data_IF_547524586486
#
_entry.id   IF_547524586486
#
_cell.length_a   1.000
_cell.length_b   1.000
_cell.length_c   1.000
_cell.angle_alpha   90.00
_cell.angle_beta   90.00
_cell.angle_gamma   90.00
#
_symmetry.space_group_name_H-M   'P 1'
#
loop_
_entity.id
_entity.type
_entity.pdbx_description
1 polymer ?
#
# COMPACT_ATOMS: atom_id res chain seq x y z
N UNK A 1 0.22 -19.44 6.66
CA UNK A 1 0.14 -18.75 5.45
C UNK A 1 0.00 -17.45 6.19
N UNK A 2 1.27 -16.33 5.71
CA UNK A 2 1.21 -14.94 6.24
C UNK A 2 0.12 -14.65 6.16
N UNK A 3 -0.86 -13.58 7.09
CA UNK A 3 -1.71 -13.00 6.84
C UNK A 3 -1.95 -11.94 5.46
N UNK A 4 -2.71 -11.83 4.87
CA UNK A 4 -2.46 -10.66 3.80
C UNK A 4 -2.47 -9.34 4.50
N UNK A 5 -1.30 -8.69 3.60
CA UNK A 5 -1.28 -7.29 4.49
C UNK A 5 -2.27 -5.87 3.61
N UNK A 6 -3.21 -6.29 3.25
CA UNK A 6 -4.03 -5.81 2.34
C UNK A 6 -5.50 -6.06 2.55
N UNK A 7 -6.83 -5.49 2.99
CA UNK A 7 -7.97 -5.77 2.79
C UNK A 7 -8.85 -4.39 2.65
N UNK A 8 -9.64 -5.08 1.87
CA UNK A 8 -10.80 -3.57 1.53
C UNK A 8 -11.40 -3.55 2.68
N UNK A 9 -11.90 -2.36 2.22
CA UNK A 9 -12.35 -1.38 3.87
C UNK A 9 -13.77 -0.89 3.05
N UNK A 10 -13.88 -0.53 2.15
CA UNK A 10 -15.02 0.57 1.74
C UNK A 10 -14.57 0.31 -0.08
N UNK A 11 -15.72 0.11 -1.01
CA UNK A 11 -15.61 0.73 -2.04
C UNK A 11 -17.31 1.76 -2.84
N UNK A 12 -16.91 2.31 -3.58
CA UNK A 12 -18.89 2.82 -4.00
C UNK A 12 -19.48 1.84 -4.38
N UNK A 13 -20.67 2.00 -4.00
CA UNK A 13 -21.74 0.74 -4.06
C UNK A 13 -21.65 0.81 -6.19
N UNK A 14 -21.74 -0.51 -6.54
CA UNK A 14 -21.80 -1.22 -7.78
C UNK A 14 -20.83 0.31 -8.76
N UNK A 15 -19.43 0.07 -8.50
CA UNK A 15 -18.53 1.00 -8.47
C UNK A 15 -18.81 1.11 -10.37
N UNK A 16 -18.44 -0.09 -10.86
CA UNK A 16 -18.27 -0.06 -12.81
C UNK A 16 -19.51 0.31 -13.24
N UNK A 17 -20.60 -0.07 -12.41
CA UNK A 17 -21.60 0.99 -13.06
C UNK A 17 -22.20 1.88 -12.88
N UNK A 18 -21.64 2.42 -11.48
CA UNK A 18 -21.98 3.86 -11.53
C UNK A 18 -21.08 4.96 -11.95
N UNK A 19 -19.71 4.15 -12.47
CA UNK A 19 -19.08 5.50 -13.44
C UNK A 19 -19.58 5.42 -14.90
N UNK A 20 -20.22 4.04 -15.21
CA UNK A 20 -20.81 4.11 -16.45
C UNK A 20 -21.84 4.97 -16.96
N UNK A 21 -22.38 4.67 -15.82
CA UNK A 21 -24.14 5.70 -15.49
C UNK A 21 -23.56 7.08 -15.83
N UNK A 22 -22.35 7.40 -15.14
CA UNK A 22 -22.04 9.03 -15.11
C UNK A 22 -20.98 9.04 -16.17
N UNK A 23 -20.61 8.57 -17.14
CA UNK A 23 -19.78 8.76 -18.16
C UNK A 23 -21.04 9.12 -19.35
N UNK A 24 -22.14 8.29 -19.57
CA UNK A 24 -23.43 8.67 -19.91
C UNK A 24 -24.04 9.74 -19.65
N UNK A 25 -23.36 10.53 -19.22
CA UNK A 25 -24.13 12.22 -18.72
C UNK A 25 -24.78 12.97 -19.78
N UNK A 26 -24.04 12.47 -21.13
CA UNK A 26 -23.93 13.34 -22.26
C UNK A 26 -25.46 12.79 -22.91
N UNK A 27 -26.05 11.60 -22.65
CA UNK A 27 -26.84 10.75 -23.01
C UNK A 27 -27.62 10.40 -22.53
N UNK A 28 -28.73 11.12 -21.64
CA UNK A 28 -29.74 10.32 -20.89
C UNK A 28 -30.73 9.06 -21.17
N UNK A 29 -30.70 8.78 -22.78
CA UNK A 29 -31.86 7.95 -22.51
C UNK A 29 -30.73 6.45 -22.76
N UNK A 30 -29.80 6.61 -22.61
CA UNK A 30 -28.90 5.37 -22.53
C UNK A 30 -28.27 5.58 -21.11
N UNK A 31 -28.42 6.07 -20.03
CA UNK A 31 -27.68 6.39 -18.87
C UNK A 31 -27.34 4.98 -17.78
N UNK A 32 -28.75 4.82 -18.10
CA UNK A 32 -29.60 3.57 -17.36
C UNK A 32 -29.04 1.93 -17.73
N UNK A 33 -28.38 1.83 -19.05
CA UNK A 33 -28.02 0.58 -19.46
C UNK A 33 -27.40 -0.26 -18.91
N UNK A 34 -27.93 -1.48 -18.69
CA UNK A 34 -26.94 -2.09 -17.92
C UNK A 34 -25.37 -2.66 -18.31
N UNK A 35 -25.58 -2.64 -19.96
CA UNK A 35 -24.33 -3.39 -20.68
C UNK A 35 -23.41 -2.06 -20.69
N UNK A 36 -22.60 -2.27 -19.35
CA UNK A 36 -21.46 -0.78 -19.50
C UNK A 36 -20.35 -0.93 -19.76
N UNK A 37 -19.74 -2.59 -19.88
CA UNK A 37 -18.27 -3.20 -19.89
C UNK A 37 -17.21 -2.85 -21.20
N UNK A 38 -17.99 -2.53 -22.21
CA UNK A 38 -18.14 -2.25 -23.91
C UNK A 38 -17.41 -0.56 -23.69
N UNK A 39 -18.33 -0.02 -23.01
CA UNK A 39 -18.23 1.73 -22.14
C UNK A 39 -16.51 1.86 -21.30
N UNK A 40 -16.52 1.35 -20.56
CA UNK A 40 -15.84 1.29 -19.47
C UNK A 40 -14.35 0.44 -20.40
N UNK A 41 -14.18 -0.26 -21.36
CA UNK A 41 -13.09 -0.69 -22.14
C UNK A 41 -12.47 0.07 -23.06
N UNK A 42 -13.57 1.02 -23.55
CA UNK A 42 -13.65 2.10 -24.61
C UNK A 42 -12.73 2.97 -23.73
N UNK A 43 -12.99 3.83 -22.80
CA UNK A 43 -12.86 4.69 -21.85
C UNK A 43 -11.19 4.58 -21.73
N UNK A 44 -11.03 3.49 -21.05
CA UNK A 44 -9.36 2.66 -21.08
C UNK A 44 -8.82 2.67 -22.24
N UNK A 45 -9.49 2.28 -23.26
CA UNK A 45 -8.48 2.10 -24.80
C UNK A 45 -8.24 3.40 -25.51
N UNK A 46 -8.72 4.52 -24.96
CA UNK A 46 -9.51 6.21 -24.96
C UNK A 46 -8.44 7.12 -24.55
N UNK A 47 -8.19 6.47 -23.03
CA UNK A 47 -7.33 7.63 -22.49
C UNK A 47 -8.10 8.51 -21.40
N UNK A 48 -9.93 8.01 -21.29
CA UNK A 48 -10.99 8.64 -21.39
C UNK A 48 -10.68 8.81 -19.34
N UNK A 49 -9.89 9.11 -18.41
CA UNK A 49 -9.22 8.96 -17.54
C UNK A 49 -10.35 9.41 -16.33
N UNK A 50 -10.93 10.52 -16.64
CA UNK A 50 -12.32 11.12 -16.01
C UNK A 50 -13.27 10.39 -15.44
N UNK A 51 -13.43 9.14 -16.08
CA UNK A 51 -14.54 8.33 -15.54
C UNK A 51 -14.66 7.50 -14.31
N UNK A 52 -13.00 7.36 -14.17
CA UNK A 52 -12.71 6.56 -13.66
C UNK A 52 -12.19 7.79 -11.83
N UNK A 53 -12.64 8.67 -12.41
CA UNK A 53 -12.50 9.58 -11.02
C UNK A 53 -13.69 9.16 -10.02
N UNK A 54 -15.12 9.12 -10.83
CA UNK A 54 -16.21 9.01 -10.26
C UNK A 54 -16.49 7.75 -9.22
N UNK A 55 -15.64 7.02 -9.24
CA UNK A 55 -15.57 5.84 -7.38
C UNK A 55 -14.30 5.87 -6.93
N UNK A 56 -14.81 5.66 -6.10
CA UNK A 56 -13.77 5.47 -5.03
C UNK A 56 -13.17 4.02 -4.28
N UNK A 57 -12.12 3.58 -3.59
CA UNK A 57 -11.97 2.52 -2.88
C UNK A 57 -10.91 2.79 -1.68
N UNK A 58 -11.46 2.13 -0.31
CA UNK A 58 -10.75 2.62 0.16
C UNK A 58 -9.84 1.10 1.16
N UNK A 59 -8.48 0.89 1.20
CA UNK A 59 -7.44 -0.24 1.71
C UNK A 59 -7.05 0.15 2.90
N UNK A 60 -6.98 -0.60 4.09
CA UNK A 60 -6.10 -1.71 4.93
C UNK A 60 -4.93 -1.61 4.36
N UNK A 61 -3.51 -1.29 4.98
CA UNK A 61 -2.50 -1.44 4.74
C UNK A 61 -2.05 -1.70 5.99
N UNK A 62 -1.15 -3.07 6.37
CA UNK A 62 0.06 -3.35 7.52
C UNK A 62 1.29 -2.99 6.56
N UNK A 63 2.09 -2.78 7.04
CA UNK A 63 3.24 -2.08 6.84
C UNK A 63 4.11 -1.93 7.62
N UNK A 64 5.31 -1.27 7.67
CA UNK A 64 6.89 -0.53 8.04
C UNK A 64 6.01 0.97 8.39
N UNK A 65 7.18 1.58 9.35
CA UNK A 65 6.98 2.83 9.29
C UNK A 65 7.92 3.50 7.70
N UNK A 66 8.56 2.33 7.13
CA UNK A 66 9.96 2.50 6.11
C UNK A 66 9.25 2.44 5.00
N UNK A 67 8.24 2.30 4.51
CA UNK A 67 7.43 2.12 3.37
C UNK A 67 6.30 2.35 3.63
N UNK A 68 5.50 3.02 4.74
CA UNK A 68 4.18 4.05 5.00
C UNK A 68 5.06 5.06 4.29
N UNK A 69 6.07 5.86 4.82
CA UNK A 69 6.93 6.99 4.35
C UNK A 69 7.08 6.96 2.98
N UNK A 70 7.33 6.15 2.27
CA UNK A 70 6.90 5.95 0.35
C UNK A 70 5.43 6.15 -0.18
N UNK A 71 4.62 5.35 0.66
CA UNK A 71 3.43 5.64 0.44
C UNK A 71 2.59 6.68 0.25
N UNK A 72 3.23 7.30 1.75
CA UNK A 72 2.26 8.79 1.95
C UNK A 72 2.66 10.07 0.90
N UNK A 73 3.64 9.54 0.09
CA UNK A 73 4.11 10.63 -1.05
C UNK A 73 3.03 10.82 -2.40
N UNK A 74 1.96 9.54 -2.29
CA UNK A 74 0.93 9.88 -3.25
C UNK A 74 0.07 10.69 -3.19
N UNK A 75 -0.16 12.00 -3.46
CA UNK A 75 -1.09 12.58 -3.37
C UNK A 75 -2.54 12.69 -3.79
N UNK A 76 -2.43 11.46 -4.41
CA UNK A 76 -4.04 11.69 -5.22
C UNK A 76 -4.64 10.86 -4.18
N UNK A 77 -4.21 10.60 -3.11
CA UNK A 77 -5.02 9.63 -2.25
C UNK A 77 -5.38 11.11 -0.84
N UNK A 78 -5.97 9.73 0.01
CA UNK A 78 -6.00 10.39 1.28
C UNK A 78 -5.58 9.64 2.34
N UNK A 79 -4.97 9.32 3.46
CA UNK A 79 -4.45 8.79 4.25
C UNK A 79 -4.94 9.00 6.08
N UNK A 80 -5.15 8.09 6.53
CA UNK A 80 -5.09 7.81 7.91
C UNK A 80 -3.95 6.85 8.47
N UNK A 81 -3.15 6.96 9.07
CA UNK A 81 -2.20 6.40 9.74
C UNK A 81 -2.24 6.06 11.34
N UNK A 82 -1.94 4.83 11.51
CA UNK A 82 -1.58 4.74 13.28
C UNK A 82 -0.64 5.70 13.62
N UNK A 83 -1.01 6.16 15.01
CA UNK A 83 -0.26 7.26 15.62
C UNK A 83 0.12 6.78 16.88
N UNK A 84 1.20 6.69 16.36
CA UNK A 84 2.02 6.01 17.86
C UNK A 84 2.28 7.58 19.02
N UNK A 85 1.71 8.77 18.89
CA UNK A 85 1.32 9.98 19.70
C UNK A 85 0.16 9.12 20.63
N UNK A 86 -0.97 8.39 20.20
CA UNK A 86 -1.89 7.91 21.02
C UNK A 86 -1.96 6.90 21.48
N UNK A 87 -1.19 5.91 20.42
CA UNK A 87 -1.11 4.04 20.53
C UNK A 87 0.00 3.84 21.23
N UNK A 88 0.65 3.22 21.97
CA UNK A 88 1.73 2.16 21.92
C UNK A 88 2.14 1.61 20.52
N UNK A 89 3.75 1.69 20.38
CA UNK A 89 3.94 0.92 19.06
C UNK A 89 3.91 -0.46 19.13
N UNK A 90 3.66 -1.68 20.11
CA UNK A 90 3.54 -2.83 20.30
C UNK A 90 2.38 -3.52 20.24
N UNK A 91 0.86 -2.32 19.75
CA UNK A 91 -0.06 -2.75 19.71
C UNK A 91 -0.41 -3.43 18.55
N UNK A 92 0.18 -2.97 17.52
CA UNK A 92 0.76 -3.41 15.68
C UNK A 92 1.09 -4.93 15.50
N UNK A 93 1.97 -5.48 16.60
CA UNK A 93 2.79 -6.63 16.76
C UNK A 93 4.16 -5.81 16.97
N UNK A 94 5.04 -7.12 16.73
CA UNK A 94 7.00 -6.88 17.13
C UNK A 94 6.99 -6.32 15.77
N UNK A 95 8.43 -5.86 15.96
CA UNK A 95 9.06 -5.57 14.59
C UNK A 95 9.64 -6.67 14.21
N UNK A 96 9.40 -6.93 13.03
CA UNK A 96 9.96 -7.90 12.22
C UNK A 96 11.62 -7.48 10.98
N UNK A 97 12.13 -8.20 11.38
CA UNK A 97 13.44 -8.32 10.48
C UNK A 97 13.37 -7.59 9.04
N UNK A 98 13.73 -6.70 8.14
CA UNK A 98 13.97 -6.68 7.31
C UNK A 98 14.79 -7.99 6.24
N UNK A 99 14.09 -7.88 5.09
CA UNK A 99 14.82 -8.95 3.87
C UNK A 99 16.13 -8.58 3.37
N UNK A 100 17.28 -8.29 4.18
CA UNK A 100 18.21 -8.16 3.51
C UNK A 100 19.07 -8.81 2.31
N UNK A 101 18.70 -7.19 1.68
CA UNK A 101 19.34 -7.98 0.17
C UNK A 101 20.77 -6.85 -0.43
N UNK A 102 21.55 -7.42 -1.08
CA UNK A 102 22.36 -6.31 -1.83
C UNK A 102 22.24 -5.15 -2.74
N UNK A 103 23.00 -4.18 -2.41
CA UNK A 103 22.86 -3.28 -3.34
C UNK A 103 23.20 -3.24 -4.93
N UNK A 104 22.26 -3.33 -5.78
CA UNK A 104 22.77 -2.84 -6.99
C UNK A 104 23.83 -2.39 -7.62
N UNK A 105 24.82 -2.76 -8.10
CA UNK A 105 26.20 -1.55 -8.82
C UNK A 105 25.65 -0.69 -9.81
N UNK A 106 24.45 -1.45 -10.80
CA UNK A 106 24.66 -0.48 -11.68
C UNK A 106 23.21 0.43 -11.73
N UNK A 107 22.25 -0.19 -11.19
CA UNK A 107 20.85 0.59 -10.39
C UNK A 107 21.26 1.20 -9.15
N UNK A 108 20.79 2.27 -8.61
CA UNK A 108 20.95 2.92 -7.14
C UNK A 108 19.85 2.16 -6.38
N UNK A 109 18.55 2.18 -7.06
CA UNK A 109 17.33 1.77 -6.82
C UNK A 109 16.89 0.49 -6.60
N UNK A 110 17.68 -0.10 -7.62
CA UNK A 110 17.97 -1.86 -6.67
C UNK A 110 18.07 -2.55 -5.86
N UNK A 111 17.63 -3.77 -5.81
CA UNK A 111 18.52 -4.71 -4.49
C UNK A 111 18.71 -5.93 -5.47
N UNK A 112 20.07 -6.72 -5.17
CA UNK A 112 19.69 -8.22 -5.50
C UNK A 112 20.11 -9.26 -4.14
N UNK A 113 19.38 -10.02 -4.79
CA UNK A 113 18.56 -11.00 -3.53
C UNK A 113 20.07 -12.34 -3.42
N UNK A 114 21.19 -11.72 -3.38
CA UNK A 114 22.24 -13.03 -3.05
C UNK A 114 23.39 -11.95 -1.75
N UNK A 115 22.72 -12.43 -0.92
CA UNK A 115 23.74 -12.05 0.23
C UNK A 115 23.58 -12.76 0.44
N UNK A 116 25.47 -13.59 0.90
CA UNK A 116 25.93 -14.65 1.77
C UNK A 116 25.29 -14.93 2.81
N UNK A 117 24.44 -16.35 2.85
CA UNK A 117 23.89 -16.33 3.97
C UNK A 117 24.60 -16.42 5.25
N UNK A 118 25.95 -16.55 5.87
CA UNK A 118 26.42 -16.43 6.72
C UNK A 118 26.86 -14.92 7.07
N UNK A 119 27.11 -13.85 6.33
CA UNK A 119 26.82 -12.50 6.36
C UNK A 119 25.44 -12.45 6.96
N UNK A 120 24.06 -12.82 6.20
CA UNK A 120 23.01 -12.72 6.13
C UNK A 120 22.67 -12.72 8.00
N UNK A 121 22.91 -13.93 8.44
CA UNK A 121 22.29 -14.82 9.72
C UNK A 121 23.29 -14.00 10.48
N UNK A 122 24.67 -13.49 10.14
CA UNK A 122 25.40 -12.26 11.41
C UNK A 122 25.01 -11.03 11.48
N UNK A 123 23.97 -10.47 10.32
CA UNK A 123 24.01 -9.30 10.52
C UNK A 123 22.11 -9.43 11.19
N UNK A 124 21.35 -10.18 10.27
CA UNK A 124 20.18 -10.87 11.53
C UNK A 124 20.48 -10.74 12.89
N UNK A 125 21.08 -11.30 13.49
CA UNK A 125 21.59 -11.69 14.92
C UNK A 125 22.04 -10.49 15.39
N UNK A 126 22.49 -9.38 14.83
CA UNK A 126 22.87 -8.12 15.88
C UNK A 126 21.37 -7.05 15.68
N UNK A 127 20.89 -7.46 14.42
CA UNK A 127 19.91 -6.05 14.13
C UNK A 127 18.39 -6.45 15.07
N UNK A 128 18.57 -8.28 15.27
CA UNK A 128 17.98 -8.92 16.58
C UNK A 128 18.04 -8.15 17.94
N UNK A 129 19.25 -7.96 18.26
CA UNK A 129 19.64 -7.51 19.34
C UNK A 129 19.60 -6.27 19.50
N UNK A 130 19.74 -5.24 18.41
CA UNK A 130 19.36 -3.58 19.01
C UNK A 130 17.83 -4.02 18.55
N UNK A 131 17.21 -4.10 17.75
CA UNK A 131 15.57 -4.37 17.44
C UNK A 131 14.83 -4.24 19.22
N UNK A 132 15.59 -5.47 19.83
CA UNK A 132 15.21 -5.72 21.24
C UNK A 132 15.60 -4.76 22.34
N UNK A 133 16.93 -4.24 22.13
CA UNK A 133 17.44 -2.82 23.06
C UNK A 133 16.40 -1.93 22.72
N UNK A 134 16.13 -1.35 21.45
CA UNK A 134 15.36 -0.41 21.02
C UNK A 134 14.07 -0.30 21.92
N UNK A 135 13.07 -1.26 22.02
CA UNK A 135 11.91 -1.86 22.05
C UNK A 135 11.94 -1.91 24.13
N UNK A 136 12.97 -2.59 24.33
CA UNK A 136 12.81 -2.35 25.75
C UNK A 136 13.17 -0.76 26.46
N UNK A 137 13.94 0.09 25.58
CA UNK A 137 13.91 1.63 25.93
C UNK A 137 12.77 1.84 25.64
N UNK A 138 12.15 1.93 24.58
CA UNK A 138 10.88 2.57 24.68
C UNK A 138 9.48 1.89 26.00
N UNK A 139 9.85 1.05 25.79
CA UNK A 139 9.02 0.73 27.43
C UNK A 139 9.28 1.07 28.75
N UNK A 140 9.82 1.18 28.67
CA UNK A 140 11.08 1.86 30.01
C UNK A 140 10.32 3.27 30.15
N UNK A 141 10.72 3.80 29.06
CA UNK A 141 10.53 5.30 28.60
C UNK A 141 9.17 5.35 28.54
N UNK A 142 8.07 5.12 28.49
CA UNK A 142 6.12 4.60 28.95
C UNK A 142 6.43 4.59 30.67
N UNK A 143 6.88 3.47 30.90
CA UNK A 143 6.90 3.40 32.40
C UNK A 143 7.33 4.63 33.23
N UNK A 144 8.36 5.17 32.57
CA UNK A 144 8.90 6.26 33.75
C UNK A 144 8.04 7.97 33.18
N UNK A 145 6.55 7.26 32.23
CA UNK A 145 6.22 8.75 31.92
C UNK A 145 6.38 9.71 30.99
N UNK A 146 7.67 9.08 30.60
CA UNK A 146 8.20 10.04 29.27
C UNK A 146 6.88 9.57 27.89
N UNK A 147 6.13 11.01 27.47
CA UNK A 147 5.22 10.86 26.15
C UNK A 147 6.05 10.21 25.43
N UNK A 148 4.67 9.23 24.85
CA UNK A 148 5.00 8.55 23.82
C UNK A 148 5.18 9.54 22.16
N UNK A 149 5.16 10.62 21.72
CA UNK A 149 5.82 10.81 20.90
C UNK A 149 7.42 11.50 20.94
N UNK A 150 8.28 11.60 22.60
CA UNK A 150 9.42 11.20 22.55
C UNK A 150 10.12 10.01 22.91
N UNK A 151 9.19 9.02 23.17
CA UNK A 151 9.06 7.71 23.45
C UNK A 151 9.33 6.89 21.73
N UNK A 152 9.01 6.78 21.28
CA UNK A 152 8.63 6.92 19.96
C UNK A 152 10.44 6.91 18.98
N UNK A 153 11.18 7.33 19.27
CA UNK A 153 11.83 8.18 18.86
C UNK A 153 13.44 7.17 18.72
N UNK A 154 13.33 6.93 19.46
CA UNK A 154 14.23 5.23 19.60
C UNK A 154 13.81 4.32 19.13
N UNK A 155 12.58 3.99 18.23
CA UNK A 155 11.90 2.76 16.97
C UNK A 155 12.25 3.22 15.86
N UNK A 156 13.11 1.61 15.56
CA UNK A 156 13.68 1.41 14.05
C UNK A 156 12.48 1.71 13.11
N UNK A 157 13.03 1.82 11.94
CA UNK A 157 12.18 1.97 10.73
C UNK A 157 11.36 0.86 10.25
N UNK A 158 11.76 -0.12 10.65
CA UNK A 158 11.09 -1.61 10.48
C UNK A 158 9.94 -1.67 11.39
N UNK A 159 9.81 -0.43 12.29
CA UNK A 159 8.72 -1.06 13.17
C UNK A 159 7.12 -1.07 12.35
N UNK A 160 6.07 -1.52 13.15
CA UNK A 160 5.11 -2.04 12.09
C UNK A 160 3.92 -0.91 12.01
N UNK A 161 3.22 -0.48 10.77
CA UNK A 161 2.26 0.82 10.58
C UNK A 161 0.88 0.49 10.20
N UNK A 162 0.27 0.62 10.68
CA UNK A 162 -1.18 0.40 9.35
C UNK A 162 -1.67 1.82 8.99
N UNK A 163 -2.46 1.85 7.56
CA UNK A 163 -2.63 3.08 6.60
C UNK A 163 -3.98 2.25 6.29
N UNK A 164 -4.31 3.34 6.68
CA UNK A 164 -6.43 3.58 5.47
C UNK A 164 -5.71 4.14 4.68
N UNK A 165 -6.06 3.84 3.31
CA UNK A 165 -5.59 5.04 1.99
C UNK A 165 -6.87 4.90 1.32
N UNK A 166 -7.51 5.79 0.66
CA UNK A 166 -8.72 6.03 -0.18
C UNK A 166 -8.40 7.14 -1.61
N UNK A 167 -8.30 6.34 -2.31
CA UNK A 167 -8.16 7.09 -3.38
C UNK A 167 -8.98 6.68 -4.64
N UNK A 168 -9.96 7.55 -5.84
CA UNK A 168 -10.55 7.04 -6.98
C UNK A 168 -9.77 5.85 -7.49
N UNK A 169 -10.58 4.81 -8.65
CA UNK A 169 -10.05 4.01 -9.28
C UNK A 169 -9.31 4.54 -10.27
N UNK A 170 -9.34 5.47 -10.74
CA UNK A 170 -7.90 6.27 -11.32
C UNK A 170 -6.57 6.18 -10.52
N UNK A 171 -6.54 7.08 -9.63
CA UNK A 171 -5.43 6.56 -8.50
C UNK A 171 -5.11 5.35 -7.98
N UNK A 172 -6.12 4.60 -8.06
CA UNK A 172 -5.77 2.90 -7.48
C UNK A 172 -4.73 2.37 -8.75
N UNK A 173 -5.33 2.43 -9.90
CA UNK A 173 -4.63 2.39 -11.48
C UNK A 173 -2.92 2.73 -11.91
N UNK A 174 -3.00 4.49 -11.33
CA UNK A 174 -1.77 5.01 -10.97
C UNK A 174 -0.61 4.43 -10.45
N UNK A 175 -1.52 4.35 -9.38
CA UNK A 175 -0.53 3.57 -7.94
C UNK A 175 0.09 2.52 -8.49
N UNK A 176 -0.86 1.27 -8.75
CA UNK A 176 -0.34 0.13 -8.82
C UNK A 176 0.16 -0.33 -9.92
N UNK A 177 0.20 0.47 -11.16
CA UNK A 177 1.54 0.57 -12.51
C UNK A 177 2.41 1.29 -12.22
N UNK A 178 2.73 2.29 -11.68
CA UNK A 178 4.05 2.74 -10.66
C UNK A 178 4.76 1.77 -10.11
N UNK A 179 4.21 1.20 -8.78
CA UNK A 179 4.58 0.78 -7.91
C UNK A 179 4.81 -1.05 -8.14
N UNK A 180 4.20 -1.82 -8.66
CA UNK A 180 4.16 -2.99 -9.06
C UNK A 180 6.00 -3.43 -10.29
N UNK A 181 5.92 -2.01 -10.33
CA UNK A 181 7.14 -1.97 -12.20
C UNK A 181 8.63 -2.57 -11.26
N UNK A 182 9.35 -2.30 -12.17
CA UNK A 182 10.99 -2.47 -11.86
C UNK A 182 11.15 -1.06 -11.14
N UNK A 183 12.17 -1.22 -10.37
CA UNK A 183 12.74 -0.28 -9.78
C UNK A 183 11.84 0.65 -8.29
N UNK A 184 10.95 -0.34 -8.24
CA UNK A 184 9.87 0.17 -6.57
C UNK A 184 11.09 -1.15 -5.91
N UNK A 185 11.14 -0.56 -4.55
CA UNK A 185 11.41 -1.43 -3.19
C UNK A 185 10.48 -2.62 -3.56
N UNK A 186 11.01 -3.66 -3.13
CA UNK A 186 10.30 -4.67 -3.37
C UNK A 186 9.40 -4.88 -2.02
N UNK A 187 9.57 -4.35 -1.11
CA UNK A 187 8.39 -4.74 0.07
C UNK A 187 7.12 -4.11 -0.13
N UNK A 188 7.30 -2.52 -1.12
CA UNK A 188 6.58 -1.64 -1.55
C UNK A 188 5.81 -2.35 -2.61
N UNK A 189 6.81 -3.25 -3.35
CA UNK A 189 6.32 -3.66 -4.73
C UNK A 189 4.97 -4.66 -4.08
N UNK A 190 5.55 -5.53 -3.30
CA UNK A 190 4.83 -6.21 -2.84
C UNK A 190 3.36 -5.73 -2.24
N UNK A 191 3.41 -4.91 -1.20
CA UNK A 191 2.00 -4.40 -1.38
C UNK A 191 1.02 -3.81 -2.06
N UNK A 192 1.81 -3.46 -3.63
CA UNK A 192 1.20 -2.71 -4.48
C UNK A 192 0.77 -3.68 -5.22
N UNK A 193 1.43 -5.26 -5.45
CA UNK A 193 0.31 -5.92 -6.01
C UNK A 193 -0.30 -6.80 -5.07
N UNK A 194 -0.75 -6.60 -3.99
CA UNK A 194 -1.51 -7.22 -3.14
C UNK A 194 -2.81 -6.51 -3.28
N UNK A 195 -2.29 -4.96 -3.56
CA UNK A 195 -3.23 -3.64 -3.79
C UNK A 195 -4.12 -4.30 -5.49
N UNK A 196 -3.36 -4.91 -6.48
CA UNK A 196 -3.64 -5.07 -7.15
C UNK A 196 -4.66 -6.12 -7.37
N UNK A 197 -3.92 -7.09 -7.04
CA UNK A 197 -5.34 -8.13 -6.57
C UNK A 197 -6.58 -8.10 -5.63
N UNK A 198 -6.88 -7.19 -5.26
CA UNK A 198 -8.02 -6.21 -4.23
C UNK A 198 -8.45 -5.34 -5.61
N UNK A 199 -7.72 -4.75 -6.41
CA UNK A 199 -8.52 -3.94 -7.11
C UNK A 199 -9.23 -5.17 -8.37
N UNK A 200 -8.36 -5.84 -8.88
CA UNK A 200 -9.07 -6.88 -9.36
C UNK A 200 -10.48 -7.77 -9.19
N UNK A 201 -10.12 -8.06 -7.68
CA UNK A 201 -11.50 -8.55 -7.43
C UNK A 201 -13.02 -7.63 -7.30
N UNK A 202 -12.02 -6.14 -7.12
CA UNK A 202 -13.44 -5.13 -7.07
C UNK A 202 -14.08 -4.68 -8.24
N UNK A 203 -12.83 -4.54 -9.22
CA UNK A 203 -12.96 -3.29 -10.39
C UNK A 203 -12.96 -4.65 -11.59
N UNK A 204 -13.68 -5.82 -12.06
CA UNK A 204 -13.08 -6.68 -12.72
C UNK A 204 -13.12 -6.21 -14.40
N UNK A 205 -14.44 -5.37 -14.69
CA UNK A 205 -14.49 -5.13 -15.93
C UNK A 205 -13.09 -4.10 -16.47
N UNK A 206 -12.36 -2.91 -15.52
CA UNK A 206 -11.46 -2.29 -15.81
C UNK A 206 -9.77 -3.49 -15.60
N UNK A 207 -10.24 -4.38 -14.98
CA UNK A 207 -8.92 -5.17 -14.55
C UNK A 207 -8.52 -5.99 -15.79
N UNK A 208 -9.82 -6.59 -16.55
CA UNK A 208 -10.03 -7.17 -17.97
C UNK A 208 -9.46 -6.12 -18.77
N UNK A 209 -9.57 -4.71 -19.03
CA UNK A 209 -9.67 -3.82 -19.93
C UNK A 209 -8.11 -3.69 -20.17
N UNK A 210 -7.50 -3.58 -18.65
CA UNK A 210 -6.00 -3.10 -18.22
C UNK A 210 -5.11 -4.23 -18.56
N UNK A 211 -5.32 -5.73 -18.86
CA UNK A 211 -4.57 -6.48 -19.17
C UNK A 211 -4.07 -7.34 -17.53
N UNK A 212 -4.66 -6.90 -16.66
CA UNK A 212 -4.03 -7.56 -15.26
C UNK A 212 -4.72 -8.66 -14.98
N UNK A 213 -5.69 -9.26 -15.44
CA UNK A 213 -6.53 -10.51 -15.08
C UNK A 213 -5.30 -11.69 -15.52
#
# INVERSE_FOLDING_TARGET
MKEKSVKLISVTPDAEQTMAHIARVSNPNNQDNPNYAGLLRYCIKHNHWSVFEQSSMTLEIETTRAIAAQILRHRSFTFQEFSQRYAQSNELGKIELPDLRRQDTKDRQNSIDDVDPFVKQKLEAQMITLFSSAQSLYNQMIEEGIAKECARMVLPLCTPTRIYMTGSARSWIHYIELRSANGTQKEHMDIANECKSVFIDTFPTIAEALEWS
#
